data_IF_882331603141
#
_entry.id   IF_882331603141
#
_cell.length_a   1.000
_cell.length_b   1.000
_cell.length_c   1.000
_cell.angle_alpha   90.00
_cell.angle_beta   90.00
_cell.angle_gamma   90.00
#
_symmetry.space_group_name_H-M   'P 1'
#
loop_
_entity.id
_entity.type
_entity.pdbx_description
1 polymer ?
#
# COMPACT_ATOMS: atom_id res chain seq x y z
N UNK A 1 -0.93 -26.15 4.06
CA UNK A 1 -2.00 -25.34 4.93
C UNK A 1 -2.01 -24.28 4.64
N UNK A 2 -3.45 -23.38 4.24
CA UNK A 2 -3.65 -22.39 4.14
C UNK A 2 -3.08 -21.50 5.28
N UNK A 3 -2.45 -20.17 5.39
CA UNK A 3 -2.38 -19.90 6.50
C UNK A 3 -3.26 -19.17 7.59
N UNK A 4 -3.39 -19.39 8.86
CA UNK A 4 -4.29 -19.30 9.79
C UNK A 4 -4.46 -17.56 9.56
N UNK A 5 -3.85 -16.72 9.37
CA UNK A 5 -4.11 -15.44 9.43
C UNK A 5 -4.78 -14.67 8.47
N UNK A 6 -4.58 -15.19 7.09
CA UNK A 6 -5.16 -14.43 6.03
C UNK A 6 -6.67 -15.18 5.59
N UNK A 7 -7.71 -16.17 6.65
CA UNK A 7 -8.73 -16.27 6.92
C UNK A 7 -9.28 -15.72 7.91
N UNK A 8 -8.11 -15.02 8.60
CA UNK A 8 -8.70 -13.94 9.83
C UNK A 8 -9.31 -12.81 9.39
N UNK A 9 -8.48 -12.43 8.46
CA UNK A 9 -8.52 -11.04 7.96
C UNK A 9 -9.94 -10.78 7.46
N UNK A 10 -10.68 -12.49 7.05
CA UNK A 10 -11.82 -12.03 5.90
C UNK A 10 -12.73 -12.74 7.24
N UNK A 11 -12.96 -13.22 8.08
CA UNK A 11 -13.98 -13.11 8.79
C UNK A 11 -14.02 -12.10 10.05
N UNK A 12 -14.12 -11.27 10.15
CA UNK A 12 -14.15 -9.93 11.27
C UNK A 12 -13.72 -10.31 12.58
N UNK A 13 -12.50 -10.56 12.69
CA UNK A 13 -12.40 -11.26 14.11
C UNK A 13 -11.62 -9.52 14.56
N UNK A 14 -11.06 -8.75 13.98
CA UNK A 14 -10.53 -7.50 14.04
C UNK A 14 -11.31 -6.64 14.33
N UNK A 15 -11.94 -5.67 15.09
CA UNK A 15 -12.30 -4.50 15.45
C UNK A 15 -11.79 -3.38 14.86
N UNK A 16 -10.60 -3.34 14.43
CA UNK A 16 -9.78 -2.15 14.22
C UNK A 16 -8.05 -2.71 13.17
N UNK A 17 -8.44 -2.26 11.82
CA UNK A 17 -7.48 -2.92 11.09
C UNK A 17 -5.72 -2.40 12.03
N UNK A 18 -5.39 -1.60 12.23
CA UNK A 18 -4.06 -1.13 13.57
C UNK A 18 -4.05 -2.65 14.06
N UNK A 19 -4.85 -2.84 14.46
CA UNK A 19 -4.35 -4.27 15.62
C UNK A 19 -4.34 -5.46 15.09
N UNK A 20 -4.86 -5.73 13.82
CA UNK A 20 -4.41 -6.77 13.00
C UNK A 20 -3.64 -6.67 12.36
N UNK A 21 -2.59 -5.82 11.42
CA UNK A 21 -1.51 -5.51 10.89
C UNK A 21 -0.32 -5.63 11.99
N UNK A 22 -0.92 -4.88 13.32
CA UNK A 22 0.60 -5.10 14.27
C UNK A 22 0.99 -6.79 14.71
N UNK A 23 -0.37 -7.46 14.83
CA UNK A 23 -0.06 -8.91 15.18
C UNK A 23 0.45 -9.81 14.27
N UNK A 24 0.15 -9.57 12.40
CA UNK A 24 0.52 -10.13 11.05
C UNK A 24 2.56 -9.56 10.71
N UNK A 25 2.44 -7.96 11.21
CA UNK A 25 3.81 -7.51 10.86
C UNK A 25 4.83 -8.42 10.66
N UNK A 26 5.27 -9.31 11.77
CA UNK A 26 6.62 -10.29 12.15
C UNK A 26 6.38 -11.08 10.58
N UNK A 27 5.11 -11.67 10.23
CA UNK A 27 4.99 -13.30 9.48
C UNK A 27 4.84 -12.52 8.33
N UNK A 28 4.03 -11.08 7.62
CA UNK A 28 3.33 -11.05 5.95
C UNK A 28 4.07 -10.67 5.66
N UNK A 29 5.61 -10.68 4.70
CA UNK A 29 5.86 -11.29 4.09
C UNK A 29 6.26 -12.04 3.46
N UNK A 30 6.31 -13.44 4.86
CA UNK A 30 6.47 -14.97 4.22
C UNK A 30 5.24 -15.40 4.14
N UNK A 31 4.46 -15.15 4.59
CA UNK A 31 3.29 -15.63 4.72
C UNK A 31 2.52 -15.31 2.81
N UNK A 32 2.76 -14.02 2.97
CA UNK A 32 2.63 -13.18 1.25
C UNK A 32 3.44 -14.31 0.38
N UNK A 33 4.81 -14.44 0.32
CA UNK A 33 5.19 -14.95 -0.34
C UNK A 33 4.96 -16.85 -0.81
N UNK A 34 4.63 -17.34 0.23
CA UNK A 34 3.93 -18.65 -0.05
C UNK A 34 2.09 -18.73 -0.52
N UNK A 35 1.85 -17.60 -0.38
CA UNK A 35 0.55 -17.33 -0.82
C UNK A 35 0.99 -17.09 -2.53
N UNK A 36 2.08 -16.99 -3.55
CA UNK A 36 2.30 -16.58 -4.59
C UNK A 36 1.43 -15.08 -4.60
N UNK A 37 1.79 -13.93 -3.44
CA UNK A 37 1.05 -12.67 -3.49
C UNK A 37 1.51 -11.43 -5.00
N UNK A 38 1.39 -11.64 -6.24
CA UNK A 38 1.48 -11.13 -7.26
C UNK A 38 1.30 -9.61 -7.48
N UNK A 39 0.39 -9.13 -6.86
CA UNK A 39 -0.28 -8.02 -6.79
C UNK A 39 0.85 -7.02 -6.80
N UNK A 40 1.73 -6.47 -6.09
CA UNK A 40 2.60 -5.86 -6.09
C UNK A 40 3.11 -5.54 -7.41
N UNK A 41 3.53 -6.88 -8.04
CA UNK A 41 4.58 -6.99 -8.90
C UNK A 41 3.26 -6.59 -10.61
N UNK A 42 2.40 -6.70 -10.02
CA UNK A 42 1.04 -6.74 -11.91
C UNK A 42 1.04 -4.82 -11.64
N UNK A 43 0.49 -4.62 -10.21
CA UNK A 43 0.30 -3.16 -10.20
C UNK A 43 1.82 -2.33 -10.95
N UNK A 44 2.79 -2.25 -10.43
CA UNK A 44 4.18 -1.71 -10.69
C UNK A 44 4.87 -1.76 -12.27
N UNK A 45 4.14 -3.11 -12.88
CA UNK A 45 4.22 -3.36 -14.24
C UNK A 45 2.95 -1.84 -15.13
N UNK A 46 2.12 -2.30 -14.54
CA UNK A 46 0.87 -1.34 -14.96
C UNK A 46 1.09 0.14 -14.52
N UNK A 47 1.87 0.39 -13.71
CA UNK A 47 2.34 1.37 -13.76
C UNK A 47 3.44 2.25 -14.29
N UNK A 48 4.38 1.10 -14.50
CA UNK A 48 5.36 1.28 -15.87
C UNK A 48 4.96 1.46 -16.99
N UNK A 49 3.83 0.66 -17.67
CA UNK A 49 3.40 1.11 -18.68
C UNK A 49 2.66 3.07 -18.84
N UNK A 50 2.85 3.16 -18.01
CA UNK A 50 1.84 5.10 -18.36
C UNK A 50 3.10 5.57 -17.70
N UNK A 51 3.95 5.61 -16.50
CA UNK A 51 4.87 6.77 -16.19
C UNK A 51 5.66 7.09 -17.50
N UNK A 52 5.88 8.08 -17.76
CA UNK A 52 6.88 8.77 -18.89
C UNK A 52 8.74 9.19 -18.04
N UNK A 53 8.56 9.29 -16.84
CA UNK A 53 9.68 9.69 -16.12
C UNK A 53 9.74 8.70 -14.62
N UNK A 54 10.60 7.19 -14.86
CA UNK A 54 10.48 7.38 -13.49
C UNK A 54 11.58 7.28 -12.38
N UNK A 55 11.99 8.67 -12.46
CA UNK A 55 12.79 9.30 -11.33
C UNK A 55 11.68 10.15 -10.46
N UNK A 56 10.46 10.51 -10.96
CA UNK A 56 9.08 11.23 -10.26
C UNK A 56 8.56 10.58 -9.27
N UNK A 57 8.52 11.29 -8.09
CA UNK A 57 8.52 10.57 -6.87
C UNK A 57 7.05 10.20 -6.62
N UNK A 58 7.04 9.45 -6.28
CA UNK A 58 6.01 8.35 -5.96
C UNK A 58 5.75 8.47 -4.47
N UNK A 59 4.00 8.28 -3.81
CA UNK A 59 3.46 8.08 -2.96
C UNK A 59 2.82 7.02 -3.01
N UNK A 60 3.76 5.70 -2.04
CA UNK A 60 3.19 4.66 -1.87
C UNK A 60 1.93 4.64 -0.45
N UNK A 61 1.34 4.72 -0.37
CA UNK A 61 -0.10 4.80 0.32
C UNK A 61 -0.55 3.73 0.89
N UNK A 62 -0.27 3.21 2.06
CA UNK A 62 -0.89 2.04 2.81
C UNK A 62 1.03 1.11 2.57
N UNK A 63 1.85 1.89 2.93
CA UNK A 63 3.35 0.91 2.44
C UNK A 63 3.24 -0.19 3.13
N UNK A 64 2.61 -0.29 4.09
CA UNK A 64 2.89 -1.47 5.08
C UNK A 64 4.63 -2.06 4.94
N UNK A 65 4.94 -3.46 4.78
CA UNK A 65 6.49 -3.42 5.02
C UNK A 65 7.38 -3.43 3.68
N UNK A 66 6.54 -2.57 2.84
CA UNK A 66 7.55 -2.03 1.66
C UNK A 66 7.22 -3.49 0.58
N UNK A 67 6.79 -4.37 0.16
CA UNK A 67 6.58 -5.23 -1.15
C UNK A 67 6.30 -4.01 -2.46
N UNK A 68 5.36 -3.13 -1.80
CA UNK A 68 5.19 -2.73 -3.28
C UNK A 68 6.18 -1.64 -3.70
N UNK A 69 6.76 -1.21 -2.77
CA UNK A 69 7.93 -0.71 -3.15
C UNK A 69 9.26 -1.43 -3.68
N UNK A 70 9.65 -2.49 -3.10
CA UNK A 70 10.01 -3.53 -3.65
C UNK A 70 9.68 -4.06 -5.61
N UNK A 71 8.82 -3.81 -5.31
CA UNK A 71 8.18 -4.00 -7.44
C UNK A 71 8.49 -3.02 -7.63
N UNK A 72 7.81 -2.21 -7.44
CA UNK A 72 7.91 -0.36 -7.99
C UNK A 72 9.52 -0.40 -8.22
N UNK A 73 10.87 -0.46 -7.95
CA UNK A 73 12.03 -0.50 -8.21
C UNK A 73 12.16 -1.29 -9.05
N UNK A 74 11.84 -2.86 -8.58
CA UNK A 74 11.98 -3.96 -9.87
C UNK A 74 11.85 -3.02 -11.37
N UNK A 75 10.87 -2.61 -11.40
CA UNK A 75 10.57 -1.77 -12.71
C UNK A 75 11.24 -0.18 -13.12
N UNK A 76 11.89 -0.26 -11.91
CA UNK A 76 13.25 0.79 -12.32
C UNK A 76 12.56 2.12 -11.68
N UNK A 77 11.85 2.22 -10.94
CA UNK A 77 11.63 3.52 -10.30
C UNK A 77 12.09 3.72 -8.88
N UNK A 78 12.91 4.91 -8.59
CA UNK A 78 13.62 5.52 -7.88
C UNK A 78 13.93 6.32 -7.01
N UNK A 79 12.64 6.99 -6.59
CA UNK A 79 11.97 7.86 -5.66
C UNK A 79 10.65 7.65 -5.16
N UNK A 80 10.82 7.14 -4.18
CA UNK A 80 9.49 6.32 -3.22
C UNK A 80 9.38 7.10 -1.85
N UNK A 81 8.30 7.69 -1.38
CA UNK A 81 7.85 8.03 -0.43
C UNK A 81 6.80 7.06 0.49
N UNK A 82 6.69 6.98 1.52
CA UNK A 82 5.66 5.46 2.19
C UNK A 82 5.10 6.51 3.15
N UNK A 83 3.60 6.22 3.21
CA UNK A 83 3.04 6.39 4.50
C UNK A 83 1.88 4.75 4.78
N UNK A 84 1.88 4.83 6.15
CA UNK A 84 1.13 3.76 6.69
C UNK A 84 0.61 3.94 7.93
N UNK A 85 -0.57 3.36 8.28
CA UNK A 85 -1.04 3.41 9.68
C UNK A 85 -0.86 2.45 10.88
N UNK A 86 0.22 1.26 10.35
CA UNK A 86 0.53 0.95 11.19
C UNK A 86 2.39 1.29 11.89
N UNK A 87 2.63 1.73 12.47
CA UNK A 87 3.88 1.69 13.05
C UNK A 87 4.98 0.77 12.95
N UNK A 88 4.74 -0.52 13.35
CA UNK A 88 5.28 -2.00 12.93
C UNK A 88 5.51 -2.17 11.92
N UNK A 89 4.48 -2.44 10.86
CA UNK A 89 4.71 -2.51 9.21
C UNK A 89 5.70 -1.14 8.94
N UNK A 90 5.88 0.05 9.37
CA UNK A 90 6.54 1.15 8.91
C UNK A 90 8.01 0.74 9.14
N UNK A 91 8.28 0.16 10.28
CA UNK A 91 9.66 -0.28 10.80
C UNK A 91 10.15 -1.30 10.02
N UNK A 92 9.23 -2.40 9.82
CA UNK A 92 9.70 -3.27 8.58
C UNK A 92 10.04 -2.68 7.68
N UNK A 93 9.30 -1.70 6.72
CA UNK A 93 9.67 -0.88 5.47
C UNK A 93 11.06 0.10 5.61
N UNK A 94 11.41 0.39 6.81
CA UNK A 94 12.30 1.41 7.25
C UNK A 94 14.08 0.49 7.14
N UNK A 95 13.25 -1.04 7.78
CA UNK A 95 14.58 -1.45 7.86
C UNK A 95 15.16 -2.41 6.50
N UNK A 96 13.99 -1.86 5.28
CA UNK A 96 14.83 -2.40 3.90
C UNK A 96 15.74 -1.44 3.50
N UNK A 97 15.68 -0.15 4.26
CA UNK A 97 16.01 1.04 3.36
C UNK A 97 15.85 1.46 1.91
N UNK A 98 14.88 1.21 1.40
CA UNK A 98 14.29 1.25 -0.18
C UNK A 98 12.92 2.83 0.01
N UNK A 99 12.99 3.30 0.71
CA UNK A 99 12.24 4.30 0.66
C UNK A 99 12.70 5.82 0.98
N UNK A 100 12.61 6.76 0.51
CA UNK A 100 12.97 8.06 0.70
C UNK A 100 12.67 8.58 1.98
N UNK A 101 11.55 8.91 1.77
CA UNK A 101 10.70 9.02 3.46
C UNK A 101 10.01 8.31 3.75
N UNK A 102 9.56 7.84 5.11
CA UNK A 102 8.26 7.08 5.66
C UNK A 102 7.87 7.88 6.46
N UNK A 103 6.52 7.47 6.72
CA UNK A 103 5.84 8.24 7.78
C UNK A 103 4.68 7.29 8.13
N UNK A 104 4.16 6.73 9.59
CA UNK A 104 3.19 6.41 10.00
C UNK A 104 2.37 7.72 10.40
N UNK A 105 0.97 7.57 10.43
CA UNK A 105 0.42 8.91 10.38
C UNK A 105 -1.12 8.37 11.18
N UNK A 106 -2.02 8.85 11.47
CA UNK A 106 -2.97 8.58 12.45
C UNK A 106 -4.12 9.00 11.35
N UNK A 107 -5.03 8.31 10.81
CA UNK A 107 -5.84 8.73 9.93
C UNK A 107 -7.22 9.56 10.26
N UNK A 108 -7.39 9.78 11.96
CA UNK A 108 -8.31 10.81 12.14
C UNK A 108 -7.85 11.94 12.38
N UNK A 109 -6.67 12.21 11.83
CA UNK A 109 -6.37 13.71 11.38
C UNK A 109 -5.95 13.47 10.30
N UNK A 110 -6.39 13.05 9.29
CA UNK A 110 -6.31 12.97 8.03
C UNK A 110 -5.03 12.60 6.94
N UNK A 111 -4.91 12.09 5.65
CA UNK A 111 -3.70 11.94 4.92
C UNK A 111 -2.60 13.35 5.23
N UNK A 112 -1.19 12.89 5.45
CA UNK A 112 -0.62 14.17 5.91
C UNK A 112 0.18 14.25 4.66
N UNK A 113 -0.45 14.63 3.06
CA UNK A 113 0.00 14.83 2.11
C UNK A 113 -0.68 15.95 1.56
N UNK A 114 -0.36 16.96 0.63
CA UNK A 114 -1.11 18.19 0.34
C UNK A 114 -1.24 18.03 -0.93
N UNK A 115 -2.39 18.62 -1.27
CA UNK A 115 -2.70 18.30 -2.32
C UNK A 115 -1.96 18.63 -3.63
N UNK A 116 -2.04 18.06 -5.19
CA UNK A 116 -0.88 17.98 -5.71
C UNK A 116 0.60 18.05 -5.46
N UNK A 117 1.36 17.50 -4.25
CA UNK A 117 2.60 17.02 -4.20
C UNK A 117 2.96 16.12 -4.79
N UNK A 118 2.11 14.78 -5.32
CA UNK A 118 2.85 13.74 -5.84
C UNK A 118 1.95 13.80 -6.92
N UNK A 119 2.52 13.77 -8.06
CA UNK A 119 2.03 12.89 -9.32
C UNK A 119 1.76 11.84 -10.04
N UNK A 120 2.31 10.88 -9.07
CA UNK A 120 1.95 9.70 -8.95
C UNK A 120 1.69 9.05 -7.65
N UNK A 121 0.81 8.08 -7.42
CA UNK A 121 0.27 7.62 -6.00
C UNK A 121 0.23 6.21 -6.12
N UNK A 122 0.65 5.61 -5.57
CA UNK A 122 0.63 3.70 -5.15
C UNK A 122 -0.71 3.88 -4.31
N UNK A 123 -1.36 2.37 -4.11
CA UNK A 123 -2.69 2.26 -3.31
C UNK A 123 -2.57 0.62 -3.45
N UNK A 124 -1.44 -0.32 -2.92
CA UNK A 124 -1.60 -1.74 -3.63
C UNK A 124 -1.85 -2.83 -2.26
N UNK A 125 -3.12 -3.37 -2.81
CA UNK A 125 -3.41 -4.20 -0.99
C UNK A 125 -3.95 -3.03 -0.10
N UNK A 126 -4.27 -2.06 -0.41
CA UNK A 126 -4.67 -1.13 0.96
C UNK A 126 -6.34 -1.43 0.48
N UNK A 127 -6.90 -0.72 -0.24
CA UNK A 127 -8.71 -0.81 -0.89
C UNK A 127 -9.25 -2.32 -0.32
N UNK A 128 -9.79 -2.75 0.49
CA UNK A 128 -10.11 -4.11 0.49
C UNK A 128 -11.15 -3.62 1.86
N UNK A 129 -12.30 -5.09 1.67
CA UNK A 129 -12.43 -5.76 3.13
C UNK A 129 -11.88 -5.99 3.83
N UNK A 130 -12.18 -5.02 5.15
CA UNK A 130 -11.23 -5.51 6.22
C UNK A 130 -9.74 -4.26 6.47
N UNK A 131 -9.46 -3.67 5.47
CA UNK A 131 -8.14 -3.00 5.18
C UNK A 131 -9.16 -1.32 5.26
N UNK A 132 -8.35 -0.54 4.28
CA UNK A 132 -9.15 0.75 4.17
C UNK A 132 -10.41 1.14 2.89
N UNK A 133 -11.50 1.98 4.07
CA UNK A 133 -12.71 1.83 3.48
C UNK A 133 -12.45 2.09 1.79
N UNK A 134 -13.89 2.25 1.36
CA UNK A 134 -13.40 2.97 -0.30
C UNK A 134 -13.47 4.43 -0.83
N UNK A 135 -13.94 4.71 0.68
CA UNK A 135 -13.96 6.17 0.95
C UNK A 135 -12.29 6.81 1.10
N UNK A 136 -11.56 6.32 1.21
CA UNK A 136 -10.96 6.18 1.16
C UNK A 136 -9.87 6.58 -0.16
N UNK A 137 -10.24 6.09 -1.53
CA UNK A 137 -10.15 6.02 -2.94
C UNK A 137 -10.15 7.55 -3.10
N UNK A 138 -11.32 7.59 -2.96
CA UNK A 138 -11.50 9.57 -3.25
C UNK A 138 -10.97 10.41 -2.78
N UNK A 139 -10.35 10.30 -1.74
CA UNK A 139 -9.57 10.69 -1.02
C UNK A 139 -8.14 10.94 -0.90
N UNK A 140 -7.56 9.62 -1.51
CA UNK A 140 -6.01 9.58 -2.30
C UNK A 140 -6.38 10.18 -3.41
N UNK A 141 -7.61 10.08 -4.29
CA UNK A 141 -7.58 10.70 -6.20
C UNK A 141 -7.68 12.22 -5.62
N UNK A 142 -8.53 12.65 -4.82
CA UNK A 142 -8.15 14.08 -4.72
C UNK A 142 -6.78 14.90 -4.40
N UNK A 143 -6.11 13.87 -3.90
CA UNK A 143 -4.65 14.38 -3.60
C UNK A 143 -3.94 14.89 -5.05
N UNK A 144 -4.01 13.71 -6.06
CA UNK A 144 -3.69 14.02 -7.05
C UNK A 144 -3.73 15.26 -8.41
N UNK A 145 -2.75 15.69 -9.11
CA UNK A 145 -3.10 16.61 -9.80
C UNK A 145 -3.61 16.59 -10.81
N UNK A 146 -3.92 17.52 -11.98
CA UNK A 146 -4.56 16.94 -13.46
C UNK A 146 -3.89 16.02 -14.11
N UNK A 147 -4.05 15.17 -14.71
CA UNK A 147 -3.62 14.37 -14.86
C UNK A 147 -2.22 13.23 -14.11
N UNK A 148 -2.49 13.63 -13.13
CA UNK A 148 -1.83 12.67 -12.09
C UNK A 148 -2.33 11.10 -12.44
N UNK A 149 -0.87 10.12 -12.05
CA UNK A 149 -1.52 8.32 -12.10
C UNK A 149 -1.86 8.01 -10.56
N UNK A 150 -2.52 7.43 -10.62
CA UNK A 150 -2.98 6.60 -9.02
C UNK A 150 -3.02 5.07 -9.91
N UNK A 151 -2.06 4.06 -9.32
CA UNK A 151 -2.02 2.97 -9.73
C UNK A 151 -2.94 1.68 -8.12
N UNK A 152 -3.86 1.47 -8.20
CA UNK A 152 -4.17 0.67 -6.95
C UNK A 152 -4.51 -0.71 -7.55
N UNK A 153 -4.95 -1.50 -6.50
CA UNK A 153 -5.55 -2.89 -6.68
C UNK A 153 -6.38 -3.10 -5.23
N UNK A 154 -7.47 -3.88 -6.76
CA UNK A 154 -8.59 -4.35 -5.53
C UNK A 154 -8.49 -5.95 -5.53
N UNK A 155 -8.88 -6.33 -4.62
CA UNK A 155 -9.46 -8.04 -4.84
C UNK A 155 -10.89 -8.34 -4.96
N UNK A 156 -11.07 -9.52 -5.43
CA UNK A 156 -12.26 -10.05 -5.41
C UNK A 156 -13.23 -9.83 -4.51
N UNK A 157 -13.09 -9.58 -3.42
CA UNK A 157 -13.66 -9.21 -1.96
C UNK A 157 -14.68 -8.17 -2.12
N UNK A 158 -13.37 -7.02 -2.56
CA UNK A 158 -14.23 -5.64 -2.73
C UNK A 158 -15.10 -5.42 -4.01
N UNK A 159 -15.21 -6.27 -4.76
CA UNK A 159 -15.93 -5.79 -6.29
C UNK A 159 -17.07 -6.33 -5.84
N UNK A 160 -17.79 -7.47 -4.73
CA UNK A 160 -18.79 -7.86 -4.30
C UNK A 160 -19.68 -7.06 -3.35
N UNK A 161 -18.91 -6.07 -2.82
CA UNK A 161 -20.09 -5.22 -2.13
C UNK A 161 -20.55 -3.63 -2.49
#
# INVERSE_FOLDING_TARGET
>A
MCSDFLDKVYKDEYKDPKDLYREWANTYDNELAQNEYITPIRTAKALEAFASDRSTPILDFGCGTGLSAEALISCGFSSIDGIDISSEMVEIARGKSIYRNLECFNPDKGIPVKQNEYSIITAIGVISVGAAPITIFDQVFDLLPQNGLFAFSFNEHSLMV
#
